data_IF_268684234852
#
_entry.id   IF_268684234852
#
_cell.length_a   1.000
_cell.length_b   1.000
_cell.length_c   1.000
_cell.angle_alpha   90.00
_cell.angle_beta   90.00
_cell.angle_gamma   90.00
#
_symmetry.space_group_name_H-M   'P 1'
#
loop_
_entity.id
_entity.type
_entity.pdbx_description
1 polymer ?
#
# COMPACT_ATOMS: atom_id res chain seq x y z
N UNK A 1 -19.17 -29.78 48.83
CA UNK A 1 -19.15 -28.52 49.74
C UNK A 1 -19.06 -27.50 48.32
N UNK A 2 -20.17 -27.00 48.16
CA UNK A 2 -21.75 -25.97 48.66
C UNK A 2 -21.19 -24.79 47.99
N UNK A 3 -21.88 -24.40 46.61
CA UNK A 3 -22.39 -22.86 45.97
C UNK A 3 -22.41 -22.40 47.14
N UNK A 4 -21.83 -20.64 46.35
CA UNK A 4 -23.33 -20.16 46.63
C UNK A 4 -22.98 -18.23 46.20
N UNK A 5 -23.68 -17.57 45.65
CA UNK A 5 -24.12 -16.32 45.28
C UNK A 5 -23.54 -15.91 44.15
N UNK A 6 -24.15 -15.68 43.32
CA UNK A 6 -25.73 -14.75 42.51
C UNK A 6 -25.64 -13.52 43.02
N UNK A 7 -27.11 -12.76 42.19
CA UNK A 7 -27.28 -11.52 42.11
C UNK A 7 -26.57 -10.50 41.68
N UNK A 8 -26.63 -9.05 41.11
CA UNK A 8 -28.09 -9.35 40.13
C UNK A 8 -27.54 -8.02 38.77
N UNK A 9 -28.28 -8.02 37.41
CA UNK A 9 -29.47 -7.35 37.26
C UNK A 9 -28.99 -6.79 36.04
N UNK A 10 -29.54 -6.92 35.21
CA UNK A 10 -30.94 -6.71 34.30
C UNK A 10 -31.21 -5.29 34.21
N UNK A 11 -30.96 -5.07 32.99
CA UNK A 11 -32.53 -4.44 32.38
C UNK A 11 -32.07 -3.87 30.53
N UNK A 12 -33.11 -4.42 30.34
CA UNK A 12 -33.58 -4.74 29.14
C UNK A 12 -33.56 -2.48 28.42
N UNK A 13 -33.66 -3.02 27.16
CA UNK A 13 -34.34 -2.36 25.76
C UNK A 13 -34.01 -2.37 24.43
N UNK A 14 -34.94 -2.41 23.76
CA UNK A 14 -34.91 -3.10 22.23
C UNK A 14 -34.91 -1.64 21.37
N UNK A 15 -35.46 -1.74 20.44
CA UNK A 15 -34.65 -0.31 19.36
C UNK A 15 -36.23 0.32 19.34
N UNK A 16 -36.28 2.00 18.94
CA UNK A 16 -37.01 2.94 19.09
C UNK A 16 -37.26 3.22 17.28
N UNK A 17 -37.99 3.05 16.66
CA UNK A 17 -38.21 3.75 14.75
C UNK A 17 -39.04 5.00 15.71
N UNK A 18 -38.71 5.60 13.92
CA UNK A 18 -40.11 7.09 14.28
C UNK A 18 -38.81 8.01 14.28
N UNK A 19 -39.48 9.15 13.39
CA UNK A 19 -39.84 9.71 12.12
C UNK A 19 -40.00 9.87 10.81
N UNK A 20 -40.95 9.96 10.05
CA UNK A 20 -41.41 10.64 8.74
C UNK A 20 -40.91 11.91 8.98
N UNK A 21 -40.53 12.69 8.37
CA UNK A 21 -40.45 14.10 7.85
C UNK A 21 -40.75 13.71 5.87
N UNK A 22 -41.72 14.41 5.40
CA UNK A 22 -41.74 14.56 4.04
C UNK A 22 -41.92 15.65 3.78
N UNK A 23 -41.06 16.81 2.83
CA UNK A 23 -41.22 17.42 1.83
C UNK A 23 -40.56 17.01 0.66
N UNK A 24 -40.82 17.22 -0.49
CA UNK A 24 -41.76 18.17 -1.50
C UNK A 24 -41.16 18.89 -1.73
N UNK A 25 -40.53 19.49 -2.90
CA UNK A 25 -40.68 20.22 -3.49
C UNK A 25 -40.01 20.26 -5.12
N UNK A 26 -40.34 20.01 -6.23
CA UNK A 26 -40.55 19.61 -7.63
C UNK A 26 -40.07 21.06 -7.60
N UNK A 27 -39.30 21.38 -8.71
CA UNK A 27 -38.74 22.73 -9.87
C UNK A 27 -37.80 21.88 -9.78
N UNK A 28 -37.73 22.46 -11.92
CA UNK A 28 -38.05 22.76 -13.21
C UNK A 28 -37.43 21.68 -14.38
N UNK A 29 -38.52 21.19 -15.09
CA UNK A 29 -38.17 21.32 -16.19
C UNK A 29 -38.45 22.03 -17.11
N UNK A 30 -37.30 22.32 -18.11
CA UNK A 30 -37.89 22.16 -19.63
C UNK A 30 -36.63 23.14 -20.11
N UNK A 31 -36.19 22.41 -21.43
CA UNK A 31 -35.98 22.21 -22.41
C UNK A 31 -35.26 22.98 -22.88
N UNK A 32 -34.04 23.10 -24.25
CA UNK A 32 -33.69 23.79 -25.22
C UNK A 32 -33.08 22.38 -25.85
N UNK A 33 -33.47 22.22 -26.91
CA UNK A 33 -33.25 21.61 -28.28
C UNK A 33 -31.87 21.36 -28.89
N UNK A 34 -31.55 20.57 -29.04
CA UNK A 34 -30.66 20.16 -30.96
C UNK A 34 -29.79 21.31 -31.67
N UNK A 35 -28.78 21.25 -31.46
CA UNK A 35 -28.26 21.50 -32.63
C UNK A 35 -26.96 20.12 -33.17
N UNK A 36 -27.02 19.65 -34.14
CA UNK A 36 -25.97 18.45 -34.44
C UNK A 36 -24.80 18.50 -35.25
N UNK A 37 -24.04 17.76 -35.45
CA UNK A 37 -22.49 17.22 -35.14
C UNK A 37 -21.82 17.47 -35.97
N UNK A 38 -20.37 17.96 -35.52
CA UNK A 38 -19.26 18.12 -36.12
C UNK A 38 -18.00 16.77 -36.53
N UNK A 39 -18.25 16.26 -36.89
CA UNK A 39 -17.25 15.18 -37.50
C UNK A 39 -15.92 15.91 -37.41
N UNK A 40 -14.61 15.17 -37.19
CA UNK A 40 -13.26 14.91 -36.90
C UNK A 40 -12.64 15.52 -35.62
N UNK A 41 -11.75 15.06 -35.28
CA UNK A 41 -10.74 13.46 -35.08
C UNK A 41 -9.86 13.55 -34.56
N UNK A 42 -8.74 12.40 -34.70
CA UNK A 42 -8.31 11.96 -33.46
C UNK A 42 -7.93 11.50 -32.61
N UNK A 43 -7.97 10.46 -32.25
CA UNK A 43 -7.87 9.20 -31.30
C UNK A 43 -6.52 9.96 -30.72
N UNK A 44 -7.04 10.80 -29.47
CA UNK A 44 -5.93 10.60 -28.33
C UNK A 44 -5.79 9.75 -27.75
N UNK A 45 -5.26 8.72 -27.59
CA UNK A 45 -4.43 7.52 -26.63
C UNK A 45 -3.98 8.42 -25.66
N UNK A 46 -4.79 8.61 -24.47
CA UNK A 46 -3.66 9.76 -23.54
C UNK A 46 -2.81 7.80 -23.19
N UNK A 47 -1.43 8.20 -23.46
CA UNK A 47 -0.68 7.39 -22.29
C UNK A 47 -0.80 7.88 -21.08
N UNK A 48 -1.04 6.61 -19.73
CA UNK A 48 -0.92 7.21 -18.44
C UNK A 48 0.12 7.79 -18.15
N UNK A 49 -0.28 9.47 -17.95
CA UNK A 49 0.45 10.13 -17.12
C UNK A 49 1.86 9.67 -16.71
N UNK A 50 2.95 10.34 -16.85
CA UNK A 50 4.49 9.71 -16.80
C UNK A 50 4.63 9.05 -15.58
N UNK A 51 5.51 7.82 -15.34
CA UNK A 51 6.38 7.78 -13.70
C UNK A 51 6.75 9.29 -14.10
N UNK A 52 6.76 9.61 -12.50
CA UNK A 52 7.33 10.67 -11.99
C UNK A 52 8.82 10.07 -12.48
N UNK A 53 9.64 10.42 -13.08
CA UNK A 53 11.27 10.41 -12.83
C UNK A 53 11.18 11.49 -12.29
N UNK A 54 11.76 11.50 -11.21
CA UNK A 54 11.90 12.19 -9.85
C UNK A 54 13.53 12.01 -10.13
N UNK A 55 14.09 12.58 -10.61
CA UNK A 55 15.86 12.47 -10.68
C UNK A 55 15.73 12.47 -9.11
N UNK A 56 15.97 11.28 -9.02
CA UNK A 56 16.50 11.29 -7.74
C UNK A 56 17.81 10.92 -7.87
N UNK A 57 18.67 11.94 -7.09
CA UNK A 57 20.36 11.24 -6.94
C UNK A 57 20.01 10.42 -6.70
N UNK A 58 20.76 9.30 -7.09
CA UNK A 58 21.01 7.30 -7.26
C UNK A 58 21.41 7.53 -5.55
N UNK A 59 20.53 7.28 -4.72
CA UNK A 59 20.52 6.50 -3.58
C UNK A 59 21.77 4.97 -3.56
N UNK A 60 22.96 5.34 -2.66
CA UNK A 60 23.64 4.06 -2.37
C UNK A 60 22.49 3.29 -2.19
N UNK A 61 22.36 3.00 -1.60
CA UNK A 61 21.23 1.68 -1.78
C UNK A 61 20.75 1.21 -2.86
N UNK A 62 20.25 1.99 -4.04
CA UNK A 62 20.03 2.34 -5.40
C UNK A 62 20.98 1.29 -6.17
N UNK A 63 22.38 2.08 -5.71
CA UNK A 63 23.70 1.28 -6.56
C UNK A 63 23.50 0.15 -6.15
N UNK A 64 23.60 -0.35 -5.09
CA UNK A 64 23.56 -1.62 -4.34
C UNK A 64 22.32 -2.58 -5.25
N UNK A 65 21.16 -2.18 -5.01
CA UNK A 65 19.79 -2.56 -5.78
C UNK A 65 20.34 -3.02 -7.64
N UNK A 66 20.98 -2.09 -7.85
CA UNK A 66 20.97 -2.11 -9.52
C UNK A 66 22.27 -3.15 -9.68
N UNK A 67 22.95 -3.60 -8.48
CA UNK A 67 24.12 -4.06 -8.96
C UNK A 67 23.71 -5.90 -8.70
N UNK A 68 22.75 -6.12 -7.86
CA UNK A 68 22.15 -7.37 -8.08
C UNK A 68 21.77 -8.09 -9.40
N UNK A 69 21.83 -9.41 -9.55
CA UNK A 69 21.37 -10.19 -10.80
C UNK A 69 20.31 -11.36 -10.60
N UNK A 70 19.50 -11.07 -10.74
CA UNK A 70 18.83 -9.92 -11.60
C UNK A 70 18.84 -8.18 -11.01
N UNK A 71 18.82 -7.36 -11.41
CA UNK A 71 18.54 -6.10 -10.66
C UNK A 71 17.42 -5.91 -9.37
N UNK A 72 17.23 -5.88 -8.76
CA UNK A 72 16.09 -5.24 -7.37
C UNK A 72 16.29 -3.80 -7.64
N UNK A 73 15.91 -2.81 -8.54
CA UNK A 73 15.97 -1.19 -8.43
C UNK A 73 14.37 -1.46 -7.91
N UNK A 74 13.59 -2.19 -8.10
CA UNK A 74 12.19 -2.33 -7.93
C UNK A 74 11.65 -2.60 -6.34
N UNK A 75 12.60 -3.18 -5.90
CA UNK A 75 12.51 -3.17 -4.11
C UNK A 75 12.51 -2.23 -3.13
N UNK A 76 13.72 -0.55 -4.29
CA UNK A 76 13.73 0.40 -3.51
C UNK A 76 12.52 0.89 -3.00
N UNK A 77 11.37 1.16 -3.19
CA UNK A 77 10.58 1.62 -2.73
C UNK A 77 9.61 1.29 -1.56
N UNK A 78 10.12 -0.15 -1.35
CA UNK A 78 9.38 -1.31 -0.22
C UNK A 78 10.50 -1.30 1.02
N UNK A 79 12.01 -1.07 0.68
CA UNK A 79 12.86 -0.61 1.78
C UNK A 79 13.45 0.23 2.55
N UNK A 80 12.59 1.71 1.22
CA UNK A 80 12.22 3.06 2.09
C UNK A 80 11.16 3.06 2.79
N UNK A 81 9.81 2.51 2.76
CA UNK A 81 8.86 2.43 3.58
C UNK A 81 9.22 1.21 4.79
N UNK A 82 10.17 0.64 5.17
CA UNK A 82 11.06 -0.35 6.08
C UNK A 82 11.92 0.69 6.56
N UNK A 83 12.35 2.10 6.53
CA UNK A 83 13.01 2.48 7.08
C UNK A 83 14.57 2.14 6.26
N UNK A 84 14.78 1.50 5.38
CA UNK A 84 16.39 1.00 5.01
C UNK A 84 15.91 2.06 3.98
N UNK A 85 17.22 3.52 4.00
CA UNK A 85 17.17 4.29 3.46
C UNK A 85 18.86 4.65 3.11
N UNK A 86 19.95 4.05 3.79
CA UNK A 86 20.92 4.09 3.18
C UNK A 86 21.87 3.27 3.30
N UNK A 87 22.80 2.76 2.98
CA UNK A 87 23.91 1.80 2.66
C UNK A 87 24.23 0.94 4.27
N UNK A 88 24.65 2.08 5.10
CA UNK A 88 24.72 1.54 6.52
C UNK A 88 23.32 0.21 6.99
N UNK A 89 22.26 0.89 6.56
CA UNK A 89 20.72 -0.17 7.33
C UNK A 89 21.46 -1.32 6.45
N UNK A 90 21.56 -1.49 5.10
CA UNK A 90 21.45 -2.77 4.16
C UNK A 90 22.91 -3.84 5.21
N UNK A 91 23.93 -2.65 5.36
CA UNK A 91 25.04 -3.60 6.24
C UNK A 91 24.46 -4.11 7.50
N UNK A 92 23.61 -3.20 8.17
CA UNK A 92 23.41 -3.49 9.48
C UNK A 92 21.85 -4.82 9.33
N UNK A 93 21.69 -4.73 8.07
CA UNK A 93 20.85 -6.04 8.21
C UNK A 93 21.36 -7.34 7.90
N UNK A 94 22.65 -7.13 6.93
CA UNK A 94 23.35 -8.22 6.97
C UNK A 94 23.90 -8.86 8.61
N UNK A 95 24.53 -7.99 9.58
CA UNK A 95 24.42 -8.40 10.92
C UNK A 95 23.79 -9.28 11.62
N UNK A 96 22.36 -8.50 11.64
CA UNK A 96 21.19 -8.74 12.16
C UNK A 96 21.02 -10.72 12.32
N UNK A 97 20.46 -11.64 13.40
CA UNK A 97 20.43 -12.77 13.70
C UNK A 97 19.06 -12.94 12.66
N UNK A 98 19.94 -14.08 11.83
CA UNK A 98 18.77 -14.61 10.67
C UNK A 98 17.37 -14.62 11.33
N UNK A 99 17.73 -15.23 12.43
CA UNK A 99 15.24 -15.50 12.69
C UNK A 99 14.88 -14.01 13.31
N UNK A 100 15.47 -12.91 13.41
CA UNK A 100 15.18 -11.69 13.15
C UNK A 100 14.95 -11.01 12.50
N UNK A 101 15.73 -10.85 11.19
CA UNK A 101 15.64 -10.91 10.11
C UNK A 101 15.04 -11.25 8.81
N UNK A 102 14.29 -12.66 9.40
CA UNK A 102 13.21 -13.40 8.60
C UNK A 102 12.18 -13.08 9.52
N UNK A 103 11.69 -13.00 10.68
CA UNK A 103 10.81 -12.48 11.13
C UNK A 103 10.16 -11.61 10.82
N UNK A 104 11.24 -10.18 11.00
CA UNK A 104 10.80 -9.04 10.89
C UNK A 104 10.87 -8.24 9.77
N UNK A 105 11.88 -8.67 8.52
CA UNK A 105 12.16 -7.32 7.41
C UNK A 105 11.51 -8.79 6.09
N UNK A 106 11.90 -10.22 6.29
CA UNK A 106 11.69 -10.78 5.29
C UNK A 106 9.67 -10.90 5.31
N UNK A 107 9.27 -11.29 6.19
CA UNK A 107 7.42 -11.43 6.31
C UNK A 107 6.88 -10.26 5.71
N UNK A 108 7.13 -9.34 6.31
CA UNK A 108 7.05 -8.00 5.87
C UNK A 108 6.82 -7.16 4.02
N UNK A 109 8.63 -7.46 3.73
CA UNK A 109 8.54 -7.59 2.66
C UNK A 109 8.07 -8.59 1.63
N UNK A 110 7.59 -9.69 1.65
CA UNK A 110 7.16 -10.29 1.45
C UNK A 110 5.28 -10.29 1.19
N UNK A 111 4.68 -9.11 2.49
CA UNK A 111 3.32 -8.98 2.51
C UNK A 111 3.25 -7.47 1.22
N UNK A 112 4.46 -7.46 1.26
CA UNK A 112 4.55 -5.90 0.11
C UNK A 112 4.47 -6.32 -1.10
N UNK A 113 4.71 -7.66 -1.27
CA UNK A 113 5.29 -8.12 -2.85
C UNK A 113 6.45 -8.20 -3.15
N UNK A 114 7.23 -8.16 -3.00
CA UNK A 114 8.76 -9.14 -3.16
C UNK A 114 8.66 -9.74 -2.51
N UNK A 115 9.61 -11.10 -3.72
CA UNK A 115 9.25 -12.71 -3.76
C UNK A 115 10.52 -12.72 -2.57
N UNK A 116 10.39 -14.31 -2.48
CA UNK A 116 11.53 -15.47 -1.65
C UNK A 116 12.78 -15.58 -2.20
N UNK A 117 12.16 -15.17 -3.75
CA UNK A 117 13.76 -15.53 -4.36
C UNK A 117 14.39 -13.95 -4.47
N UNK A 118 14.38 -12.81 -4.73
CA UNK A 118 14.35 -11.35 -4.76
C UNK A 118 15.01 -11.09 -3.18
N UNK A 119 14.30 -11.21 -2.20
CA UNK A 119 14.81 -11.52 -1.04
C UNK A 119 16.06 -12.54 -0.71
N UNK A 120 16.32 -12.98 -1.15
CA UNK A 120 17.63 -14.62 -1.16
C UNK A 120 18.72 -13.87 -1.99
N UNK A 121 18.26 -13.14 -3.11
CA UNK A 121 19.27 -12.63 -4.08
C UNK A 121 19.69 -11.33 -3.18
N UNK A 122 19.15 -10.22 -1.97
CA UNK A 122 19.03 -9.50 -1.26
C UNK A 122 20.52 -9.65 -0.60
N UNK A 123 20.11 -10.85 0.31
CA UNK A 123 20.64 -11.40 1.61
C UNK A 123 22.15 -11.80 0.69
N UNK A 124 22.21 -12.44 0.03
CA UNK A 124 23.53 -13.23 -1.38
C UNK A 124 24.19 -11.92 -1.19
N UNK A 125 23.88 -10.97 -1.80
CA UNK A 125 24.46 -9.67 -2.23
C UNK A 125 24.96 -8.98 -0.95
N UNK A 126 24.07 -8.87 -0.16
CA UNK A 126 24.88 -8.16 1.51
C UNK A 126 25.17 -9.02 2.32
N UNK A 127 25.62 -10.17 2.47
CA UNK A 127 26.99 -10.99 2.63
C UNK A 127 28.37 -11.44 1.84
N UNK A 128 28.22 -10.80 0.61
CA UNK A 128 29.52 -10.78 -0.39
C UNK A 128 30.21 -9.64 0.12
N UNK A 129 29.65 -8.76 1.28
CA UNK A 129 30.05 -7.54 1.26
C UNK A 129 30.91 -7.08 2.23
#
# INVERSE_FOLDING_TARGET
MAELNALTGQRNSPPRQSALTAQDNQHNWSTHSNLPPQMQGTRRVSPPSGFRARSTSTSSVEMVLASCQPSLLHIAPVLSSLGIKQEEHLRALARLREETRDRELKEEMLKKGVTVLEWAILMDKLQGW
#
